data_IF_617945659357
#
_entry.id   IF_617945659357
#
_cell.length_a   1.000
_cell.length_b   1.000
_cell.length_c   1.000
_cell.angle_alpha   90.00
_cell.angle_beta   90.00
_cell.angle_gamma   90.00
#
_symmetry.space_group_name_H-M   'P 1'
#
loop_
_entity.id
_entity.type
_entity.pdbx_description
1 polymer ?
#
# COMPACT_ATOMS: atom_id res chain seq x y z
N UNK A 1 -1.74 -16.35 -1.48
CA UNK A 1 -0.52 -17.48 -1.42
C UNK A 1 0.54 -16.34 -0.55
N UNK A 2 -0.60 -15.37 0.11
CA UNK A 2 0.15 -14.40 1.04
C UNK A 2 0.49 -14.96 2.24
N UNK A 3 1.70 -15.19 2.90
CA UNK A 3 1.65 -15.81 4.50
C UNK A 3 2.13 -17.25 4.23
N UNK A 4 1.99 -17.86 3.14
CA UNK A 4 1.71 -19.06 3.01
C UNK A 4 3.00 -19.67 4.03
N UNK A 5 4.20 -18.95 3.63
CA UNK A 5 5.37 -19.43 4.15
C UNK A 5 5.19 -19.35 6.04
N UNK A 6 4.21 -19.03 6.86
CA UNK A 6 3.94 -19.07 8.27
C UNK A 6 2.81 -19.64 8.43
N UNK A 7 2.35 -20.20 7.31
CA UNK A 7 1.03 -21.13 8.08
C UNK A 7 1.45 -22.18 8.64
N UNK A 8 0.89 -22.51 10.02
CA UNK A 8 0.91 -23.45 11.12
C UNK A 8 2.67 -23.29 11.25
N UNK A 9 3.50 -22.29 11.54
CA UNK A 9 4.21 -21.81 12.40
C UNK A 9 3.80 -21.53 13.49
N UNK A 10 4.43 -21.84 14.58
CA UNK A 10 3.79 -21.19 15.77
C UNK A 10 4.77 -21.01 16.58
N UNK A 11 6.43 -21.27 16.60
CA UNK A 11 7.28 -20.66 16.77
C UNK A 11 7.93 -19.72 16.20
N UNK A 12 9.14 -18.68 15.97
CA UNK A 12 9.56 -17.65 15.56
C UNK A 12 9.75 -17.86 14.17
N UNK A 13 8.89 -17.00 13.82
CA UNK A 13 8.44 -16.54 12.12
C UNK A 13 10.21 -15.95 11.47
N UNK A 14 10.97 -15.61 12.65
CA UNK A 14 11.70 -15.03 11.89
C UNK A 14 13.27 -16.10 11.66
N UNK A 15 13.36 -16.98 12.49
CA UNK A 15 14.15 -18.07 12.30
C UNK A 15 13.35 -19.56 11.40
N UNK A 16 12.28 -19.14 11.20
CA UNK A 16 11.42 -19.69 10.40
C UNK A 16 12.04 -19.34 8.44
N UNK A 17 11.79 -17.82 8.67
CA UNK A 17 12.50 -17.40 7.27
C UNK A 17 13.37 -17.94 7.08
N UNK A 18 14.60 -17.52 7.71
CA UNK A 18 15.73 -17.42 7.28
C UNK A 18 16.09 -19.21 7.00
N UNK A 19 14.98 -20.78 7.19
CA UNK A 19 15.64 -21.48 6.66
C UNK A 19 15.10 -21.78 5.21
N UNK A 20 14.28 -20.52 4.36
CA UNK A 20 14.61 -20.93 2.83
C UNK A 20 15.84 -19.92 2.64
N UNK A 21 16.16 -21.20 1.24
CA UNK A 21 17.10 -20.85 0.29
C UNK A 21 16.78 -19.65 -0.71
N UNK A 22 17.95 -18.56 -0.76
CA UNK A 22 17.40 -17.89 -1.53
C UNK A 22 17.32 -18.09 -3.05
N UNK A 23 16.18 -17.71 -3.87
CA UNK A 23 16.36 -18.54 -5.24
C UNK A 23 16.62 -17.96 -6.31
N UNK A 24 17.67 -16.52 -6.17
CA UNK A 24 18.40 -15.76 -7.08
C UNK A 24 19.15 -14.50 -5.98
N UNK A 25 20.14 -14.39 -6.72
CA UNK A 25 21.18 -13.04 -5.70
C UNK A 25 20.16 -12.30 -5.32
N UNK A 26 20.21 -11.44 -4.48
CA UNK A 26 20.16 -10.35 -3.75
C UNK A 26 20.36 -9.15 -4.95
N UNK A 27 19.25 -8.21 -5.24
CA UNK A 27 19.19 -7.09 -6.16
C UNK A 27 18.55 -7.85 -7.66
N UNK A 28 19.11 -8.81 -8.34
CA UNK A 28 19.18 -9.68 -9.52
C UNK A 28 17.39 -10.15 -10.17
N UNK A 29 16.27 -9.98 -9.22
CA UNK A 29 15.31 -10.81 -9.99
C UNK A 29 13.98 -10.17 -8.94
N UNK A 30 13.50 -9.81 -9.82
CA UNK A 30 12.16 -9.02 -8.60
C UNK A 30 11.51 -10.35 -8.53
N UNK A 31 10.84 -10.61 -7.22
CA UNK A 31 10.04 -11.31 -6.49
C UNK A 31 9.55 -11.09 -5.35
N UNK A 32 7.70 -10.88 -5.50
CA UNK A 32 7.30 -10.60 -4.74
C UNK A 32 7.38 -11.95 -3.16
N UNK A 33 7.58 -11.02 -2.19
CA UNK A 33 7.75 -11.95 -1.24
C UNK A 33 7.02 -10.75 0.07
N UNK A 34 6.24 -11.67 0.91
CA UNK A 34 5.42 -11.16 1.59
C UNK A 34 5.87 -11.39 3.29
N UNK A 35 6.91 -12.10 3.31
CA UNK A 35 7.72 -12.76 4.72
C UNK A 35 9.02 -11.38 4.71
N UNK A 36 9.47 -10.95 3.51
CA UNK A 36 10.26 -9.80 3.87
C UNK A 36 9.60 -8.93 4.34
N UNK A 37 8.26 -8.59 4.12
CA UNK A 37 8.08 -6.82 4.89
C UNK A 37 7.80 -7.37 6.04
N UNK A 38 7.55 -8.75 6.94
CA UNK A 38 7.45 -9.62 8.18
C UNK A 38 8.97 -8.95 8.48
N UNK A 39 9.54 -9.59 7.79
CA UNK A 39 11.11 -9.05 8.22
C UNK A 39 11.63 -7.65 8.61
N UNK A 40 11.17 -6.71 7.87
CA UNK A 40 11.36 -5.14 7.76
C UNK A 40 10.50 -5.05 9.06
N UNK A 41 9.31 -5.13 9.33
CA UNK A 41 8.43 -4.86 10.61
C UNK A 41 9.50 -6.19 11.72
N UNK A 42 9.58 -6.66 11.83
CA UNK A 42 10.53 -7.61 12.98
C UNK A 42 12.05 -6.34 13.14
N UNK A 43 12.97 -6.16 11.98
CA UNK A 43 14.15 -5.27 12.10
C UNK A 43 13.34 -3.75 12.44
N UNK A 44 12.82 -2.66 12.49
CA UNK A 44 12.16 -1.92 13.07
C UNK A 44 11.89 -1.74 14.46
N UNK A 45 10.72 -3.35 14.68
CA UNK A 45 10.76 -3.52 16.00
C UNK A 45 12.20 -3.46 17.10
N UNK A 46 13.30 -3.96 16.54
CA UNK A 46 14.38 -4.58 16.93
C UNK A 46 15.22 -3.29 17.34
N UNK A 47 15.16 -2.48 16.17
CA UNK A 47 15.84 -1.17 16.61
C UNK A 47 14.84 0.03 17.27
N UNK A 48 14.06 0.42 16.92
CA UNK A 48 13.16 0.71 17.33
C UNK A 48 12.77 0.70 19.30
N UNK A 49 12.79 -0.11 19.35
CA UNK A 49 12.26 -0.66 20.56
C UNK A 49 10.71 -0.29 20.76
N UNK A 50 9.73 -0.64 19.44
CA UNK A 50 8.47 -0.60 19.18
C UNK A 50 8.11 -0.89 18.32
N UNK A 51 6.99 -1.77 18.18
CA UNK A 51 6.56 -2.42 17.27
C UNK A 51 5.94 -1.55 16.01
N UNK A 52 5.82 -2.28 14.70
CA UNK A 52 5.24 -0.96 13.69
C UNK A 52 4.19 -0.17 14.37
N UNK A 53 3.04 -0.79 14.58
CA UNK A 53 1.40 -0.50 15.00
C UNK A 53 2.01 0.78 15.95
N UNK A 54 2.60 0.17 17.13
CA UNK A 54 3.06 1.72 17.88
C UNK A 54 3.75 2.89 16.96
N UNK A 55 4.51 2.52 16.52
CA UNK A 55 5.19 3.84 15.56
C UNK A 55 4.19 4.34 15.03
N UNK A 56 3.83 4.09 14.21
CA UNK A 56 2.76 4.19 12.90
C UNK A 56 1.41 5.16 13.90
N UNK A 57 0.70 4.71 14.93
CA UNK A 57 0.13 5.35 15.55
C UNK A 57 0.55 6.71 16.29
N UNK A 58 1.77 6.62 16.61
CA UNK A 58 2.27 7.67 17.12
C UNK A 58 2.87 8.86 15.80
N UNK A 59 3.66 8.21 14.87
CA UNK A 59 4.03 9.45 13.79
C UNK A 59 2.77 9.78 13.35
N UNK A 60 1.92 8.55 12.22
CA UNK A 60 0.86 8.90 11.33
C UNK A 60 -0.38 8.77 11.55
N UNK A 61 -0.77 8.25 12.37
CA UNK A 61 -2.59 7.59 12.17
C UNK A 61 -3.04 8.59 13.15
N UNK A 62 -2.18 8.53 14.46
CA UNK A 62 -2.74 10.10 14.98
C UNK A 62 -3.07 11.23 14.47
N UNK A 63 -1.86 11.84 14.03
CA UNK A 63 -1.87 13.03 13.63
C UNK A 63 -2.73 13.23 12.35
N UNK A 64 -3.44 12.36 11.58
CA UNK A 64 -4.03 12.16 10.73
C UNK A 64 -5.51 11.73 11.02
N UNK A 65 -6.13 11.57 12.72
CA UNK A 65 -7.22 11.22 13.33
C UNK A 65 -7.84 10.15 12.94
N UNK A 66 -6.68 9.02 12.70
CA UNK A 66 -7.22 7.59 12.59
C UNK A 66 -6.49 6.54 13.82
N UNK A 67 -7.63 6.41 14.52
CA UNK A 67 -7.90 5.84 15.74
C UNK A 67 -8.52 4.27 15.99
N UNK A 68 -9.47 3.86 14.67
CA UNK A 68 -9.48 2.71 14.89
C UNK A 68 -8.86 1.98 13.52
N UNK A 69 -8.05 0.89 14.11
CA UNK A 69 -6.70 0.47 13.65
C UNK A 69 -6.59 -0.97 14.62
N UNK A 70 -6.74 -1.56 13.80
CA UNK A 70 -6.16 -3.15 14.15
C UNK A 70 -4.88 -4.06 13.14
N UNK A 71 -3.82 -4.34 13.76
CA UNK A 71 -2.67 -4.99 12.74
C UNK A 71 -2.17 -6.13 13.40
N UNK A 72 -2.73 -7.48 12.98
CA UNK A 72 -2.52 -8.32 13.27
C UNK A 72 -0.74 -8.42 13.52
N UNK A 73 -0.22 -9.41 14.97
CA UNK A 73 1.22 -9.64 15.21
C UNK A 73 1.74 -11.13 15.16
N UNK A 74 2.70 -11.09 15.04
CA UNK A 74 3.32 -12.89 14.98
C UNK A 74 3.48 -13.36 16.52
N UNK A 75 3.94 -14.54 16.35
CA UNK A 75 4.11 -15.17 18.09
C UNK A 75 5.25 -14.46 18.75
N UNK A 76 5.98 -13.90 18.08
CA UNK A 76 6.91 -13.02 19.03
C UNK A 76 6.53 -11.85 18.77
N UNK A 77 5.16 -11.55 18.96
CA UNK A 77 4.88 -9.97 19.32
C UNK A 77 5.08 -9.29 18.33
N UNK A 78 5.78 -9.13 17.38
CA UNK A 78 5.97 -7.96 15.99
C UNK A 78 5.01 -7.52 15.40
N UNK A 79 4.38 -6.72 15.01
CA UNK A 79 3.20 -6.11 13.86
C UNK A 79 3.60 -7.16 12.40
N UNK A 80 2.80 -7.72 11.64
CA UNK A 80 3.17 -8.62 10.89
C UNK A 80 3.56 -7.89 9.32
N UNK A 81 3.03 -6.84 9.97
CA UNK A 81 4.12 -6.19 7.93
C UNK A 81 3.32 -6.07 6.71
N UNK A 82 3.47 -7.24 6.74
CA UNK A 82 3.20 -7.61 4.73
C UNK A 82 1.20 -8.16 4.84
N UNK A 83 0.55 -7.76 5.86
CA UNK A 83 -0.89 -8.25 5.76
C UNK A 83 -1.45 -8.19 6.93
N UNK A 84 -3.00 -8.31 7.33
CA UNK A 84 -3.29 -8.26 8.21
C UNK A 84 -3.29 -6.87 9.42
N UNK A 85 -3.34 -5.80 8.21
CA UNK A 85 -3.97 -4.20 8.87
C UNK A 85 -5.51 -4.10 7.92
N UNK A 86 -5.63 -3.83 9.53
CA UNK A 86 -8.02 -3.52 9.42
C UNK A 86 -7.66 -1.96 9.41
N UNK A 87 -8.16 -1.07 8.49
CA UNK A 87 -8.50 0.00 8.30
C UNK A 87 -10.00 0.68 7.30
N UNK A 88 -11.00 1.14 8.06
CA UNK A 88 -11.84 1.70 7.34
C UNK A 88 -11.51 2.42 5.90
N UNK A 89 -12.22 2.62 5.14
CA UNK A 89 -12.08 3.12 3.51
C UNK A 89 -12.11 4.67 3.83
N UNK A 90 -12.82 5.05 4.66
CA UNK A 90 -12.19 6.82 4.78
C UNK A 90 -10.73 6.79 5.46
N UNK A 91 -10.28 5.74 6.41
CA UNK A 91 -9.09 6.03 6.65
C UNK A 91 -7.87 5.51 5.90
N UNK A 92 -8.35 4.69 4.94
CA UNK A 92 -7.43 4.37 3.79
C UNK A 92 -7.15 5.77 2.76
N UNK A 93 -8.41 6.49 2.31
CA UNK A 93 -8.34 7.53 1.63
C UNK A 93 -7.44 8.52 2.07
N UNK A 94 -7.50 8.93 3.74
CA UNK A 94 -6.72 9.62 4.11
C UNK A 94 -5.03 9.56 4.10
N UNK A 95 -5.07 8.04 4.13
CA UNK A 95 -3.52 7.44 4.28
C UNK A 95 -3.02 7.66 1.90
N UNK A 96 -3.77 7.44 1.44
CA UNK A 96 -3.46 7.75 -0.01
C UNK A 96 -3.67 9.43 -0.29
N UNK A 97 -4.40 10.16 0.16
CA UNK A 97 -3.82 11.88 0.43
C UNK A 97 -2.96 12.20 1.01
N UNK A 98 -2.42 11.45 1.99
CA UNK A 98 -1.06 11.83 2.31
C UNK A 98 0.19 11.72 1.35
N UNK A 99 -0.02 10.31 1.14
CA UNK A 99 0.72 10.05 -0.49
C UNK A 99 1.05 10.87 -1.46
N UNK A 100 -0.21 11.33 -2.09
CA UNK A 100 -0.46 12.37 -3.41
C UNK A 100 0.28 13.84 -2.91
N UNK A 101 0.17 14.45 -1.53
CA UNK A 101 0.84 15.26 -0.80
C UNK A 101 1.97 15.01 -0.40
N UNK A 102 2.32 14.08 -0.72
CA UNK A 102 4.41 13.72 -1.01
C UNK A 102 4.94 13.99 0.78
N UNK A 103 3.99 12.98 1.43
CA UNK A 103 4.17 13.36 3.00
C UNK A 103 3.38 14.14 3.83
N UNK A 104 2.84 15.37 3.31
CA UNK A 104 2.31 16.53 4.06
C UNK A 104 1.09 16.47 4.30
N UNK A 105 0.57 16.38 5.56
CA UNK A 105 -0.86 16.41 6.25
C UNK A 105 -1.11 17.37 6.82
N UNK A 106 -2.54 18.39 6.57
CA UNK A 106 -2.37 19.70 7.11
C UNK A 106 -1.25 20.93 7.30
N UNK A 107 -0.63 20.91 6.68
CA UNK A 107 0.49 21.64 6.72
C UNK A 107 2.16 20.85 7.42
N UNK A 108 1.63 19.90 8.23
CA UNK A 108 3.02 19.07 8.53
C UNK A 108 3.07 18.17 7.65
N UNK A 109 4.49 18.34 7.76
CA UNK A 109 5.55 17.27 7.35
C UNK A 109 5.47 15.74 8.02
N UNK A 110 4.74 14.93 7.82
CA UNK A 110 4.56 13.51 8.52
C UNK A 110 5.38 12.36 8.07
N UNK A 111 5.83 12.23 6.38
CA UNK A 111 6.85 11.25 5.85
C UNK A 111 7.97 12.44 4.76
N UNK A 112 9.29 12.47 5.42
CA UNK A 112 9.68 13.67 4.79
C UNK A 112 9.68 13.16 2.67
N UNK A 113 9.34 13.83 2.06
CA UNK A 113 9.06 14.10 1.08
C UNK A 113 10.24 13.44 0.03
N UNK A 114 11.47 13.99 0.35
CA UNK A 114 12.37 12.98 -0.29
C UNK A 114 12.85 11.49 0.24
N UNK A 115 12.11 10.85 1.07
CA UNK A 115 12.14 9.58 1.38
C UNK A 115 10.75 9.04 0.36
N UNK A 116 9.80 9.85 0.17
CA UNK A 116 8.81 9.21 -0.53
C UNK A 116 9.08 9.01 -2.25
N UNK A 117 9.46 9.96 -2.68
CA UNK A 117 10.63 10.54 -3.90
C UNK A 117 11.25 9.01 -4.37
N UNK A 118 12.18 9.04 -3.16
CA UNK A 118 12.62 7.33 -3.49
C UNK A 118 12.17 6.25 -3.10
N UNK A 119 11.36 6.08 -2.14
CA UNK A 119 10.30 5.22 -2.05
C UNK A 119 9.27 4.72 -3.34
N UNK A 120 9.07 5.52 -4.24
CA UNK A 120 7.76 5.43 -5.06
C UNK A 120 8.65 5.27 -6.30
N UNK A 121 9.72 5.67 -6.51
CA UNK A 121 11.00 5.49 -7.85
C UNK A 121 11.04 3.94 -8.18
N UNK A 122 10.83 3.63 -9.50
CA UNK A 122 11.11 2.23 -9.64
C UNK A 122 12.68 1.99 -9.17
N UNK A 123 12.80 0.97 -8.83
CA UNK A 123 13.84 0.18 -8.62
C UNK A 123 14.55 -1.08 -8.91
N UNK A 124 13.33 -1.53 -9.43
CA UNK A 124 13.56 -2.90 -9.97
C UNK A 124 12.29 -2.93 -10.95
N UNK A 125 12.57 -3.83 -12.38
CA UNK A 125 11.16 -3.99 -13.55
C UNK A 125 10.46 -5.18 -12.74
N UNK A 126 8.85 -5.08 -13.32
CA UNK A 126 8.67 -6.34 -13.03
C UNK A 126 8.01 -7.20 -14.05
N UNK A 127 7.82 -8.13 -14.24
CA UNK A 127 7.09 -9.50 -15.18
C UNK A 127 6.25 -8.51 -16.15
N UNK A 128 6.54 -8.18 -17.34
CA UNK A 128 5.15 -7.29 -18.09
C UNK A 128 3.61 -8.33 -17.97
N UNK A 129 3.14 -9.37 -17.48
CA UNK A 129 2.19 -10.00 -17.12
C UNK A 129 1.88 -8.98 -15.95
N UNK A 130 2.08 -8.61 -15.09
CA UNK A 130 1.71 -7.51 -14.08
C UNK A 130 1.28 -5.58 -14.67
N UNK A 131 1.04 -6.14 -15.66
CA UNK A 131 0.48 -5.06 -16.66
C UNK A 131 -0.69 -4.02 -15.78
N UNK A 132 -1.10 -2.50 -15.53
CA UNK A 132 -0.44 -1.52 -15.68
C UNK A 132 0.80 -1.69 -14.82
N UNK A 133 1.45 -2.64 -13.90
CA UNK A 133 2.94 -2.35 -13.48
C UNK A 133 4.24 -2.55 -14.21
N UNK A 134 4.85 -1.75 -14.03
CA UNK A 134 5.99 -1.54 -14.95
C UNK A 134 7.23 -1.62 -14.13
N UNK A 135 7.55 -1.23 -12.32
CA UNK A 135 7.73 -1.74 -11.74
C UNK A 135 7.56 -1.50 -10.19
N UNK A 136 8.92 -1.86 -9.40
CA UNK A 136 8.40 -1.91 -7.53
C UNK A 136 9.73 -0.97 -7.42
N UNK A 137 9.20 -0.23 -6.37
CA UNK A 137 9.52 0.85 -4.94
C UNK A 137 9.98 0.01 -4.06
N UNK A 138 10.11 0.95 -3.17
CA UNK A 138 10.26 0.26 -1.97
C UNK A 138 8.50 0.31 -1.54
N UNK A 139 8.25 -0.99 -2.20
CA UNK A 139 6.89 -1.93 -1.95
C UNK A 139 5.85 -1.36 -1.93
N UNK A 140 6.15 -0.52 -3.01
CA UNK A 140 5.23 0.09 -4.21
C UNK A 140 4.87 0.04 -5.42
N UNK A 141 4.14 -0.80 -6.13
CA UNK A 141 3.83 -1.04 -7.61
C UNK A 141 4.02 0.05 -8.20
N UNK A 142 4.73 0.48 -8.88
CA UNK A 142 5.30 1.46 -10.27
C UNK A 142 4.49 1.29 -11.47
N UNK A 143 3.27 2.25 -11.66
CA UNK A 143 2.92 2.59 -13.36
C UNK A 143 3.80 3.34 -14.12
N UNK A 144 3.69 2.53 -15.82
CA UNK A 144 4.62 3.37 -16.55
C UNK A 144 3.69 5.72 -16.82
N UNK A 145 2.71 5.71 -16.35
CA UNK A 145 2.35 7.10 -16.19
C UNK A 145 3.08 7.85 -14.87
N UNK A 146 4.01 7.32 -14.33
CA UNK A 146 4.16 7.67 -12.34
C UNK A 146 3.15 7.71 -11.64
N UNK A 147 1.93 6.84 -11.56
CA UNK A 147 1.35 6.90 -10.55
C UNK A 147 2.19 5.89 -9.89
N UNK A 148 1.63 5.33 -8.52
CA UNK A 148 2.15 4.28 -7.83
C UNK A 148 1.02 3.86 -7.03
N UNK A 149 1.04 2.20 -6.21
CA UNK A 149 0.10 1.89 -5.27
C UNK A 149 0.65 0.69 -4.99
N UNK A 150 -0.58 0.59 -3.81
CA UNK A 150 -0.56 -0.57 -3.12
C UNK A 150 -1.27 -1.66 -3.42
N UNK A 151 -1.46 -2.38 -3.67
CA UNK A 151 -2.35 -4.02 -4.14
C UNK A 151 -2.72 -4.76 -3.43
N UNK A 152 -3.50 -4.91 -2.57
CA UNK A 152 -3.85 -5.61 -1.46
C UNK A 152 -4.70 -7.28 -1.66
N UNK A 153 -4.59 -8.00 -1.49
CA UNK A 153 -5.83 -9.40 -2.06
C UNK A 153 -7.06 -8.82 -1.99
N UNK A 154 -7.94 -9.47 -2.42
CA UNK A 154 -9.43 -9.62 -2.73
C UNK A 154 -9.87 -7.99 -3.45
N UNK A 155 -8.87 -7.18 -3.82
CA UNK A 155 -9.22 -5.90 -4.58
C UNK A 155 -9.42 -4.67 -3.34
N UNK A 156 -8.66 -4.60 -2.35
CA UNK A 156 -7.95 -3.82 -1.65
C UNK A 156 -6.70 -3.05 -2.34
N UNK A 157 -7.17 -1.57 -2.62
CA UNK A 157 -6.42 -0.52 -3.34
C UNK A 157 -6.18 0.68 -3.22
N UNK A 158 -4.64 1.09 -3.16
CA UNK A 158 -4.67 2.67 -3.20
C UNK A 158 -3.98 2.76 -4.83
N UNK A 159 -4.00 3.56 -5.22
CA UNK A 159 -3.47 4.60 -6.60
C UNK A 159 -3.67 5.74 -6.27
N UNK A 160 -2.06 6.16 -6.73
CA UNK A 160 -1.87 7.48 -5.98
C UNK A 160 -1.34 8.00 -7.41
N UNK A 161 -1.29 9.23 -7.82
CA UNK A 161 -0.47 10.26 -8.85
C UNK A 161 -0.31 11.31 -8.12
N UNK A 162 0.76 11.69 -8.16
CA UNK A 162 1.03 12.84 -7.36
C UNK A 162 0.90 14.27 -8.25
N UNK A 163 1.40 14.12 -9.81
CA UNK A 163 1.38 15.15 -10.70
C UNK A 163 0.24 15.62 -10.86
N UNK A 164 -1.02 14.63 -10.86
CA UNK A 164 -2.40 15.21 -11.26
C UNK A 164 -2.81 15.02 -9.62
N UNK A 165 -2.07 15.15 -8.63
CA UNK A 165 -2.71 15.06 -7.37
C UNK A 165 -4.63 14.55 -7.18
N UNK A 166 -4.16 13.34 -7.61
CA UNK A 166 -5.18 12.11 -7.56
C UNK A 166 -4.62 11.14 -6.54
N UNK A 167 -5.57 10.70 -5.73
CA UNK A 167 -5.69 9.25 -4.74
C UNK A 167 -6.99 8.71 -5.33
N UNK A 168 -6.65 7.26 -5.06
CA UNK A 168 -7.63 6.41 -5.00
C UNK A 168 -7.79 5.60 -4.30
N UNK A 169 -8.51 5.45 -3.10
CA UNK A 169 -8.98 4.19 -1.94
C UNK A 169 -9.84 3.19 -1.95
N UNK A 170 -9.62 1.91 -2.69
CA UNK A 170 -10.52 1.11 -2.84
C UNK A 170 -10.61 -0.10 -1.83
N UNK A 171 -11.45 -0.14 -0.99
CA UNK A 171 -12.18 -1.98 -0.26
C UNK A 171 -13.03 -2.43 -0.92
N UNK A 172 -12.40 -4.10 -1.05
CA UNK A 172 -13.19 -5.10 -1.71
C UNK A 172 -13.18 -6.38 -0.78
N UNK A 173 -14.39 -7.03 -1.01
CA UNK A 173 -13.87 -8.72 -1.03
C UNK A 173 -13.97 -9.57 -2.25
N UNK A 174 -13.46 -9.26 -3.25
CA UNK A 174 -13.52 -9.47 -4.82
C UNK A 174 -13.22 -11.22 -4.38
N UNK A 175 -13.52 -12.24 -5.20
CA UNK A 175 -12.68 -13.62 -5.88
C UNK A 175 -12.17 -13.48 -6.62
N UNK A 176 -10.86 -13.76 -6.64
CA UNK A 176 -9.99 -14.49 -7.46
C UNK A 176 -10.47 -15.61 -8.71
N UNK A 177 -11.75 -16.05 -8.27
CA UNK A 177 -12.12 -17.05 -8.80
C UNK A 177 -12.54 -16.72 -10.55
N UNK A 178 -12.85 -15.57 -10.90
CA UNK A 178 -12.75 -14.69 -12.34
C UNK A 178 -12.00 -14.09 -12.92
N UNK A 179 -10.39 -14.24 -12.19
CA UNK A 179 -9.37 -13.32 -12.67
C UNK A 179 -9.09 -12.62 -11.38
N UNK A 180 -7.54 -11.89 -11.36
CA UNK A 180 -7.10 -10.99 -10.67
C UNK A 180 -7.89 -9.55 -10.50
N UNK A 181 -8.80 -9.49 -9.07
CA UNK A 181 -9.64 -8.14 -9.18
C UNK A 181 -8.57 -7.19 -9.29
N UNK A 182 -7.39 -7.23 -8.62
CA UNK A 182 -6.58 -5.91 -8.51
C UNK A 182 -6.51 -5.48 -10.09
N UNK A 183 -6.36 -6.22 -11.29
CA UNK A 183 -5.59 -5.78 -12.61
C UNK A 183 -7.22 -4.76 -12.97
N UNK A 184 -8.61 -5.75 -12.47
CA UNK A 184 -9.78 -5.09 -13.38
C UNK A 184 -10.13 -3.82 -12.44
N UNK A 185 -9.67 -3.36 -11.68
CA UNK A 185 -9.42 -2.30 -10.70
C UNK A 185 -8.69 -1.15 -11.12
N UNK A 186 -7.41 -1.58 -11.70
CA UNK A 186 -6.52 -1.15 -11.88
C UNK A 186 -6.68 -0.27 -13.22
N UNK A 187 -7.56 -1.23 -14.44
CA UNK A 187 -7.90 -0.51 -15.44
C UNK A 187 -8.89 0.29 -15.41
N UNK A 188 -9.82 -0.01 -14.48
CA UNK A 188 -10.79 0.91 -14.14
C UNK A 188 -10.37 2.32 -13.73
N UNK A 189 -9.77 2.49 -12.92
CA UNK A 189 -9.07 3.51 -12.40
C UNK A 189 -8.40 4.82 -13.32
N UNK A 190 -7.51 3.91 -14.49
CA UNK A 190 -6.99 4.17 -15.25
C UNK A 190 -7.54 4.75 -16.40
N UNK A 191 -8.83 3.81 -16.60
CA UNK A 191 -9.71 4.41 -17.87
C UNK A 191 -10.57 5.40 -17.70
N UNK A 192 -11.45 5.26 -16.08
CA UNK A 192 -12.60 6.17 -15.67
C UNK A 192 -12.57 7.31 -14.99
N UNK A 193 -10.95 7.52 -14.08
CA UNK A 193 -10.23 8.23 -13.47
C UNK A 193 -9.32 8.83 -13.95
N UNK A 194 -8.08 8.68 -14.10
CA UNK A 194 -6.84 9.12 -14.72
C UNK A 194 -7.02 9.86 -16.13
N UNK A 195 -7.30 9.17 -17.04
CA UNK A 195 -7.36 9.52 -18.75
C UNK A 195 -8.15 10.70 -18.45
N UNK A 196 -9.35 10.75 -17.93
CA UNK A 196 -10.67 11.85 -17.87
C UNK A 196 -10.14 13.52 -17.10
N UNK A 197 -8.62 12.96 -16.37
CA UNK A 197 -8.48 13.86 -15.63
C UNK A 197 -7.29 15.04 -16.51
N UNK A 198 -6.79 13.84 -17.58
CA UNK A 198 -5.65 14.84 -18.23
C UNK A 198 -6.36 15.74 -19.27
N UNK A 199 -7.97 15.70 -19.45
CA UNK A 199 -8.89 17.14 -20.32
C UNK A 199 -8.92 18.36 -19.56
N UNK A 200 -7.92 18.29 -18.42
CA UNK A 200 -8.23 19.72 -17.58
C UNK A 200 -8.87 19.70 -16.32
N UNK A 201 -9.27 21.03 -15.99
CA UNK A 201 -9.93 20.75 -14.56
C UNK A 201 -10.92 20.50 -14.23
N UNK A 202 -11.83 19.93 -13.70
CA UNK A 202 -13.41 19.55 -13.87
C UNK A 202 -13.94 20.40 -13.35
N UNK A 203 -15.04 20.85 -13.76
CA UNK A 203 -16.14 21.57 -13.47
C UNK A 203 -16.96 21.34 -11.87
N UNK A 204 -17.12 21.86 -11.19
CA UNK A 204 -17.99 21.48 -9.99
C UNK A 204 -19.21 21.20 -10.01
N UNK A 205 -19.52 19.77 -9.74
CA UNK A 205 -20.61 19.25 -9.60
C UNK A 205 -21.37 19.30 -8.43
N UNK A 206 -22.00 20.67 -8.22
CA UNK A 206 -23.06 21.17 -7.35
C UNK A 206 -24.20 19.58 -6.87
N UNK A 207 -24.15 19.37 -7.62
CA UNK A 207 -25.63 18.19 -7.54
C UNK A 207 -24.59 16.50 -6.92
N UNK A 208 -23.82 16.04 -8.06
CA UNK A 208 -23.08 15.36 -7.39
C UNK A 208 -22.44 15.50 -6.06
N UNK A 209 -21.93 16.42 -5.25
CA UNK A 209 -21.57 16.95 -4.25
C UNK A 209 -22.88 16.60 -3.09
N UNK A 210 -24.00 17.31 -3.73
CA UNK A 210 -25.14 16.65 -2.25
C UNK A 210 -25.97 15.23 -2.88
N UNK A 211 -25.34 14.77 -3.73
CA UNK A 211 -25.31 13.04 -3.45
C UNK A 211 -24.71 12.75 -3.06
N UNK A 212 -23.84 12.64 -2.79
CA UNK A 212 -22.02 11.93 -1.97
C UNK A 212 -22.54 12.19 -0.39
N UNK A 213 -22.85 13.75 -0.49
CA UNK A 213 -23.03 13.93 1.63
C UNK A 213 -24.19 13.37 1.68
N UNK A 214 -25.20 12.20 0.83
CA UNK A 214 -26.15 11.04 1.49
C UNK A 214 -25.73 9.85 2.09
N UNK A 215 -24.29 9.75 1.31
CA UNK A 215 -23.82 8.51 1.49
C UNK A 215 -22.26 8.37 2.55
N UNK A 216 -21.98 9.74 2.52
CA UNK A 216 -20.81 9.83 3.95
C UNK A 216 -21.56 9.95 5.12
#
# INVERSE_FOLDING_TARGET
RLSTCFRGVTDSWITHYFTYKLPHDPGTVFQYDTGASYMLSSLVTKTMHKNVLALMKERVLKPMGITDIEWLESPEGNTVGGWGLYLKTPDIAKIAILLANMGKWNGKTLIPEEYLKEATRKQIDTPEEKYPVCGYGYQYWITADHSFGVYGAFGNVIVVNPEKKLAVAITAGASDKNGNPNRLISKIVNEKLFIPTERGTLETDVDGEKKLKKYL
#
